data_IF_546118121507
#
_entry.id   IF_546118121507
#
_cell.length_a   1.000
_cell.length_b   1.000
_cell.length_c   1.000
_cell.angle_alpha   90.00
_cell.angle_beta   90.00
_cell.angle_gamma   90.00
#
_symmetry.space_group_name_H-M   'P 1'
#
loop_
_entity.id
_entity.type
_entity.pdbx_description
1 polymer ?
#
# COMPACT_ATOMS: atom_id res chain seq x y z
N UNK A 1 -22.25 -9.11 14.40
CA UNK A 1 -20.65 -8.80 14.41
C UNK A 1 -20.54 -7.89 12.90
N UNK A 2 -21.19 -8.82 11.64
CA UNK A 2 -20.80 -8.30 9.77
C UNK A 2 -21.61 -7.27 9.76
N UNK A 3 -22.90 -6.95 11.04
CA UNK A 3 -23.83 -6.04 10.46
C UNK A 3 -23.51 -4.64 10.94
N UNK A 4 -22.75 -4.61 12.30
CA UNK A 4 -21.92 -3.51 12.79
C UNK A 4 -20.34 -3.10 11.73
N UNK A 5 -19.41 -4.12 11.53
CA UNK A 5 -18.52 -3.02 10.45
C UNK A 5 -19.18 -2.96 9.22
N UNK A 6 -20.31 -3.73 8.42
CA UNK A 6 -21.03 -2.90 7.22
C UNK A 6 -21.33 -1.61 7.19
N UNK A 7 -21.82 -1.75 8.58
CA UNK A 7 -22.80 -0.22 9.07
C UNK A 7 -21.69 1.10 9.40
N UNK A 8 -20.30 0.63 9.43
CA UNK A 8 -19.47 1.64 10.01
C UNK A 8 -18.86 1.87 8.36
N UNK A 9 -18.33 1.02 7.57
CA UNK A 9 -17.90 1.13 6.40
C UNK A 9 -18.65 2.10 5.24
N UNK A 10 -19.95 2.00 5.44
CA UNK A 10 -21.09 2.32 4.63
C UNK A 10 -21.02 4.07 5.13
N UNK A 11 -20.32 4.67 6.20
CA UNK A 11 -20.55 5.79 6.63
C UNK A 11 -21.41 6.49 7.78
N UNK A 12 -22.65 5.16 7.64
CA UNK A 12 -23.93 5.35 8.90
C UNK A 12 -23.57 5.40 10.41
N UNK A 13 -22.51 5.09 10.86
CA UNK A 13 -21.98 5.39 12.50
C UNK A 13 -20.74 6.12 12.11
N UNK A 14 -21.24 6.90 13.58
CA UNK A 14 -20.14 8.10 13.94
C UNK A 14 -19.63 7.57 15.22
N UNK A 15 -18.07 7.85 15.32
CA UNK A 15 -17.66 7.01 16.80
C UNK A 15 -16.65 7.10 15.97
N UNK A 16 -15.60 7.42 17.16
CA UNK A 16 -13.92 6.44 16.85
C UNK A 16 -14.00 4.71 17.02
N UNK A 17 -13.59 4.37 15.83
CA UNK A 17 -13.72 3.10 16.37
C UNK A 17 -12.22 2.56 17.03
N UNK A 18 -12.31 1.40 18.35
CA UNK A 18 -10.92 1.34 18.86
C UNK A 18 -11.30 -0.42 18.96
N UNK A 19 -9.87 -0.99 18.90
CA UNK A 19 -9.73 -2.08 19.05
C UNK A 19 -9.58 -2.52 20.22
N UNK A 20 -9.70 -3.56 21.43
CA UNK A 20 -9.68 -4.51 22.38
C UNK A 20 -9.11 -5.64 22.51
N UNK A 21 -7.81 -6.13 22.28
CA UNK A 21 -6.76 -7.19 22.30
C UNK A 21 -6.42 -7.83 23.47
N UNK A 22 -6.49 -8.81 23.70
CA UNK A 22 -6.51 -10.01 24.95
C UNK A 22 -5.12 -10.84 23.91
N UNK A 23 -4.12 -10.42 24.02
CA UNK A 23 -2.60 -10.53 23.46
C UNK A 23 -2.14 -11.64 24.13
N UNK A 24 -1.33 -12.11 24.10
CA UNK A 24 -0.16 -13.33 24.58
C UNK A 24 -0.22 -14.48 23.74
N UNK A 25 -1.41 -14.80 23.33
CA UNK A 25 -2.23 -16.04 22.30
C UNK A 25 -1.38 -16.74 21.41
N UNK A 26 -0.80 -17.44 21.10
CA UNK A 26 -0.54 -18.49 20.05
C UNK A 26 -1.74 -18.09 18.67
N UNK A 27 -1.63 -17.62 17.54
CA UNK A 27 -2.43 -17.82 16.42
C UNK A 27 -2.50 -19.66 15.90
N UNK A 28 -3.08 -19.80 15.50
CA UNK A 28 -2.88 -21.34 14.33
C UNK A 28 -3.93 -20.63 13.31
N UNK A 29 -3.85 -21.72 12.09
CA UNK A 29 -4.21 -22.37 10.73
C UNK A 29 -3.76 -21.34 10.16
N UNK A 30 -4.40 -20.84 8.66
CA UNK A 30 -4.39 -20.80 7.39
C UNK A 30 -5.09 -19.26 6.82
N UNK A 31 -4.19 -18.42 6.85
CA UNK A 31 -4.18 -17.00 6.26
C UNK A 31 -4.24 -16.94 4.51
N UNK A 32 -5.21 -16.75 3.74
CA UNK A 32 -5.10 -16.00 2.24
C UNK A 32 -4.39 -14.69 2.55
N UNK A 33 -3.16 -14.41 1.62
CA UNK A 33 -3.25 -13.07 0.90
C UNK A 33 -4.44 -12.22 0.89
N UNK A 34 -4.02 -10.84 1.75
CA UNK A 34 -5.82 -10.02 0.95
C UNK A 34 -4.45 -9.44 -0.65
N UNK A 35 -5.75 -8.74 -1.22
CA UNK A 35 -5.49 -7.99 -2.51
C UNK A 35 -4.61 -6.70 -2.35
N UNK A 36 -3.68 -6.30 -3.11
CA UNK A 36 -2.89 -4.98 -2.84
C UNK A 36 -3.90 -3.53 -3.13
N UNK A 37 -3.79 -3.27 -1.61
CA UNK A 37 -4.16 -1.92 -1.26
C UNK A 37 -3.73 -0.73 -2.63
N UNK A 38 -1.94 -0.75 -2.63
CA UNK A 38 -1.53 -0.06 -3.61
C UNK A 38 -1.71 -0.15 -5.50
N UNK A 39 -2.16 -1.53 -5.48
CA UNK A 39 -2.22 -2.11 -6.76
C UNK A 39 -4.04 -1.69 -7.13
N UNK A 40 -4.65 -1.77 -6.66
CA UNK A 40 -6.19 -1.48 -6.60
C UNK A 40 -6.44 0.38 -6.93
N UNK A 41 -5.20 0.96 -5.96
CA UNK A 41 -5.44 2.07 -5.98
C UNK A 41 -4.97 2.76 -7.44
N UNK A 42 -3.40 1.96 -7.83
CA UNK A 42 -3.52 2.72 -9.16
C UNK A 42 -4.19 2.49 -10.27
N UNK A 43 -4.63 1.05 -10.22
CA UNK A 43 -5.96 0.49 -11.06
C UNK A 43 -7.03 1.30 -11.58
N UNK A 44 -7.63 2.30 -10.16
CA UNK A 44 -8.56 3.19 -9.98
C UNK A 44 -8.28 4.07 -11.11
N UNK A 45 -6.79 4.61 -10.63
CA UNK A 45 -6.51 6.00 -11.47
C UNK A 45 -6.59 5.36 -12.90
N UNK A 46 -5.74 4.44 -13.12
CA UNK A 46 -5.69 4.03 -14.81
C UNK A 46 -6.87 3.56 -15.45
N UNK A 47 -7.63 3.12 -14.60
CA UNK A 47 -8.90 3.56 -15.43
C UNK A 47 -9.74 4.17 -16.12
N UNK A 48 -9.41 5.55 -15.83
CA UNK A 48 -9.75 6.68 -16.24
C UNK A 48 -8.90 6.79 -18.17
N UNK A 49 -8.12 6.49 -18.61
CA UNK A 49 -7.44 6.12 -19.62
C UNK A 49 -7.98 5.38 -20.41
N UNK A 50 -9.45 4.44 -20.59
CA UNK A 50 -10.06 3.54 -20.95
C UNK A 50 -11.19 4.34 -21.19
N UNK A 51 -11.34 4.43 -22.21
CA UNK A 51 -13.44 4.95 -22.58
C UNK A 51 -14.20 3.65 -22.71
N UNK A 52 -13.74 2.63 -22.50
CA UNK A 52 -14.89 1.25 -22.37
C UNK A 52 -15.00 0.68 -21.01
N UNK A 53 -15.69 0.18 -20.52
CA UNK A 53 -16.15 -0.29 -19.52
C UNK A 53 -15.29 -1.47 -18.80
N UNK A 54 -14.37 -1.10 -17.46
CA UNK A 54 -13.15 -1.83 -16.93
C UNK A 54 -14.00 -2.59 -15.80
N UNK A 55 -13.86 -4.01 -15.62
CA UNK A 55 -14.48 -4.66 -14.41
C UNK A 55 -12.99 -4.98 -13.96
N UNK A 56 -12.77 -4.34 -12.27
CA UNK A 56 -12.15 -4.45 -11.65
C UNK A 56 -12.49 -5.88 -10.55
N UNK A 57 -11.50 -6.78 -11.04
CA UNK A 57 -12.19 -7.92 -9.95
C UNK A 57 -10.70 -7.95 -8.40
N UNK A 58 -11.53 -8.37 -7.49
CA UNK A 58 -11.08 -8.84 -6.20
C UNK A 58 -10.26 -7.19 -5.41
N UNK A 59 -11.29 -6.16 -5.93
CA UNK A 59 -10.85 -4.98 -5.60
C UNK A 59 -10.96 -5.17 -3.86
N UNK A 60 -9.61 -4.71 -2.87
CA UNK A 60 -10.20 -4.44 -1.26
C UNK A 60 -11.34 -3.35 -1.01
N UNK A 61 -12.17 -3.90 -0.22
CA UNK A 61 -13.12 -3.37 0.12
C UNK A 61 -12.34 -1.99 1.45
N UNK A 62 -11.66 -1.38 1.39
CA UNK A 62 -10.74 -0.38 2.05
C UNK A 62 -11.07 0.99 2.45
N UNK A 63 -11.21 2.00 2.96
CA UNK A 63 -11.08 3.30 3.15
C UNK A 63 -10.52 3.97 1.96
N UNK A 64 -9.29 3.70 1.75
CA UNK A 64 -8.71 4.39 0.87
C UNK A 64 -9.26 4.28 -0.84
N UNK A 65 -9.88 3.10 -1.10
CA UNK A 65 -10.35 2.92 -2.10
C UNK A 65 -11.77 3.19 -2.17
N UNK A 66 -12.62 3.85 -0.99
CA UNK A 66 -13.93 4.26 -0.83
C UNK A 66 -13.57 5.84 -1.45
N UNK A 67 -12.39 6.11 -1.04
CA UNK A 67 -12.34 7.84 -1.32
C UNK A 67 -11.96 7.98 -2.63
N UNK A 68 -11.36 6.95 -3.14
CA UNK A 68 -11.05 7.24 -4.73
C UNK A 68 -12.30 6.54 -5.48
N UNK A 69 -13.45 5.81 -5.20
CA UNK A 69 -14.70 5.70 -5.35
C UNK A 69 -15.50 7.11 -5.42
N UNK A 70 -15.82 7.37 -4.33
CA UNK A 70 -16.08 9.17 -4.28
C UNK A 70 -15.74 10.19 -5.31
N UNK A 71 -14.35 10.24 -5.18
CA UNK A 71 -13.84 11.25 -6.05
C UNK A 71 -14.08 10.96 -7.83
N UNK A 72 -14.19 9.56 -8.52
CA UNK A 72 -14.43 8.91 -9.29
C UNK A 72 -16.20 9.10 -10.23
N UNK A 73 -16.62 9.04 -9.14
CA UNK A 73 -18.65 9.63 -9.03
C UNK A 73 -18.55 10.60 -8.83
N UNK A 74 -18.09 11.71 -8.19
CA UNK A 74 -18.31 13.09 -8.03
C UNK A 74 -18.23 13.77 -9.54
N UNK A 75 -16.30 13.42 -10.36
CA UNK A 75 -16.61 13.95 -11.74
C UNK A 75 -17.32 13.35 -12.79
N UNK A 76 -18.63 12.29 -12.24
CA UNK A 76 -19.00 11.79 -13.42
C UNK A 76 -19.05 10.41 -13.59
N UNK A 77 -17.87 9.83 -13.19
CA UNK A 77 -17.52 8.26 -13.85
C UNK A 77 -18.45 6.91 -13.00
N UNK A 78 -19.00 6.30 -13.27
CA UNK A 78 -19.87 5.43 -13.24
C UNK A 78 -19.03 4.26 -12.26
N UNK A 79 -19.53 4.51 -10.99
CA UNK A 79 -18.77 3.06 -10.35
C UNK A 79 -19.73 2.57 -9.59
N UNK A 80 -19.88 0.95 -9.32
CA UNK A 80 -20.29 0.21 -8.93
C UNK A 80 -19.93 -1.29 -8.29
N UNK A 81 -20.70 -1.80 -7.32
CA UNK A 81 -19.80 -2.86 -6.65
C UNK A 81 -20.64 -3.69 -7.34
N UNK A 82 -19.97 -5.18 -7.87
CA UNK A 82 -20.42 -6.36 -8.12
C UNK A 82 -19.92 -7.07 -7.29
N UNK A 83 -20.55 -7.60 -6.12
CA UNK A 83 -19.95 -8.52 -5.22
C UNK A 83 -18.24 -7.78 -5.06
N UNK A 84 -17.44 -8.72 -5.08
CA UNK A 84 -16.24 -8.40 -4.75
C UNK A 84 -15.42 -7.42 -6.16
N UNK A 85 -15.78 -7.30 -7.13
CA UNK A 85 -15.90 -6.77 -7.75
C UNK A 85 -16.07 -5.18 -8.32
N UNK A 86 -15.26 -4.49 -8.81
CA UNK A 86 -15.87 -2.99 -9.36
C UNK A 86 -15.91 -2.75 -10.16
N UNK A 87 -17.26 -2.57 -11.06
CA UNK A 87 -17.31 -2.12 -12.53
C UNK A 87 -17.20 -0.62 -12.34
N UNK A 88 -16.31 0.06 -13.31
CA UNK A 88 -16.08 1.58 -13.47
C UNK A 88 -16.78 1.90 -15.19
N UNK A 89 -17.55 2.95 -15.60
CA UNK A 89 -18.46 2.63 -16.81
C UNK A 89 -17.52 4.47 -17.15
N UNK A 90 -17.20 4.53 -17.97
CA UNK A 90 -16.54 5.86 -18.34
C UNK A 90 -17.98 7.06 -18.69
N UNK A 91 -17.76 7.94 -18.27
CA UNK A 91 -18.84 9.48 -18.68
C UNK A 91 -18.23 9.89 -19.60
N UNK A 92 -19.32 10.24 -20.58
CA UNK A 92 -19.50 11.05 -21.92
C UNK A 92 -18.74 12.37 -21.42
N UNK A 93 -19.48 12.75 -20.35
CA UNK A 93 -19.39 13.97 -19.52
C UNK A 93 -18.49 13.80 -18.22
N UNK A 94 -17.03 13.80 -18.06
CA UNK A 94 -16.21 14.04 -17.04
C UNK A 94 -15.78 15.36 -16.81
N UNK A 95 -16.32 15.97 -15.77
CA UNK A 95 -16.08 16.90 -15.22
C UNK A 95 -15.26 17.44 -14.15
N UNK A 96 -13.97 17.46 -13.92
CA UNK A 96 -13.12 17.69 -13.09
C UNK A 96 -13.52 18.89 -12.01
N UNK A 97 -13.81 19.73 -12.22
CA UNK A 97 -14.83 20.92 -11.56
C UNK A 97 -15.58 20.47 -10.56
N UNK A 98 -16.47 19.08 -10.18
CA UNK A 98 -17.54 18.30 -9.90
C UNK A 98 -16.52 17.98 -8.99
N UNK A 99 -15.48 17.90 -8.19
CA UNK A 99 -14.47 16.75 -7.63
C UNK A 99 -14.87 17.11 -5.98
N UNK A 100 -14.83 15.73 -5.73
CA UNK A 100 -15.41 15.80 -4.14
C UNK A 100 -14.18 16.24 -3.35
N UNK A 101 -13.73 17.48 -3.06
CA UNK A 101 -13.08 17.78 -1.97
C UNK A 101 -12.38 17.49 -0.84
N UNK A 102 -13.34 17.29 -0.41
CA UNK A 102 -13.22 15.97 0.84
C UNK A 102 -12.74 14.71 1.12
N UNK A 103 -13.57 14.20 0.18
CA UNK A 103 -12.92 12.54 -0.11
C UNK A 103 -11.47 12.56 -1.03
N UNK A 104 -10.78 13.62 -1.41
CA UNK A 104 -9.78 14.06 -2.13
C UNK A 104 -8.66 14.48 -1.84
N UNK A 105 -8.75 15.36 -0.85
CA UNK A 105 -7.76 15.80 0.60
C UNK A 105 -7.56 14.76 1.57
N UNK A 106 -8.53 13.55 1.68
CA UNK A 106 -7.91 12.47 2.59
C UNK A 106 -7.41 11.43 2.19
N UNK A 107 -6.78 11.45 0.69
CA UNK A 107 -6.09 10.50 0.21
C UNK A 107 -4.89 11.49 -0.64
N UNK A 108 -3.53 10.84 0.17
CA UNK A 108 -2.69 11.20 -1.07
C UNK A 108 -2.44 10.48 -2.58
N UNK A 109 -3.30 9.16 -2.97
CA UNK A 109 -3.30 8.79 -4.47
C UNK A 109 -4.12 9.83 -5.69
N UNK A 110 -4.92 10.65 -5.11
CA UNK A 110 -5.47 11.58 -5.49
C UNK A 110 -4.33 12.20 -6.53
N UNK A 111 -3.23 12.07 -6.39
CA UNK A 111 -2.51 13.03 -7.18
C UNK A 111 -1.59 11.51 -8.13
N UNK A 112 -2.42 10.98 -8.47
CA UNK A 112 -2.02 9.33 -9.68
C UNK A 112 -3.36 9.85 -10.44
N UNK A 113 -4.45 10.39 -10.33
CA UNK A 113 -5.31 10.91 -10.82
C UNK A 113 -4.57 12.32 -12.77
N UNK A 114 -3.53 12.64 -12.26
CA UNK A 114 -2.98 13.80 -12.96
C UNK A 114 -2.57 13.41 -14.28
N UNK A 115 -2.02 12.02 -14.31
CA UNK A 115 -1.08 11.41 -15.35
C UNK A 115 -3.32 10.95 -16.26
N UNK A 116 -3.83 10.34 -15.94
CA UNK A 116 -5.11 10.07 -16.96
C UNK A 116 -5.40 11.29 -17.12
N UNK A 117 -5.62 12.00 -16.30
CA UNK A 117 -6.46 13.28 -16.27
C UNK A 117 -6.05 14.64 -17.27
N UNK A 118 -4.76 14.35 -18.11
CA UNK A 118 -4.19 15.44 -19.20
C UNK A 118 -4.33 14.57 -20.45
N UNK A 119 -5.24 13.44 -20.28
CA UNK A 119 -5.70 13.06 -21.66
C UNK A 119 -7.14 13.92 -21.87
N UNK A 120 -7.92 14.06 -20.80
CA UNK A 120 -8.84 14.69 -21.07
C UNK A 120 -9.18 16.07 -20.92
N UNK A 121 -8.21 16.59 -20.20
CA UNK A 121 -8.11 18.01 -20.06
C UNK A 121 -6.78 18.70 -20.54
N UNK A 122 -6.96 19.47 -21.36
CA UNK A 122 -5.75 20.55 -20.83
C UNK A 122 -5.46 21.81 -20.02
N UNK A 123 -6.35 22.09 -19.21
CA UNK A 123 -6.20 22.73 -18.31
C UNK A 123 -7.50 22.38 -17.17
N UNK A 124 -6.95 22.03 -16.19
CA UNK A 124 -8.08 21.36 -14.83
C UNK A 124 -6.98 22.29 -13.34
N UNK A 125 -8.02 21.58 -12.53
CA UNK A 125 -7.64 22.07 -10.90
C UNK A 125 -7.53 20.74 -10.55
N UNK A 126 -7.01 20.36 -9.08
CA UNK A 126 -7.11 19.21 -8.44
C UNK A 126 -6.49 20.00 -6.92
N UNK A 127 -7.66 19.30 -6.02
CA UNK A 127 -7.19 19.58 -4.52
C UNK A 127 -5.64 19.46 -3.75
N UNK A 128 -5.82 20.16 -3.59
CA UNK A 128 -4.20 19.66 -2.67
C UNK A 128 -4.19 18.22 -1.73
N UNK A 129 -3.21 16.91 -2.30
CA UNK A 129 -3.20 15.96 -1.30
C UNK A 129 -2.89 16.27 0.09
N UNK A 130 -4.15 15.84 0.60
CA UNK A 130 -3.84 15.56 2.36
C UNK A 130 -3.22 14.13 2.46
N UNK A 131 -3.45 13.40 3.96
CA UNK A 131 -2.75 12.22 4.19
C UNK A 131 -1.81 11.97 4.80
N UNK A 132 -0.80 11.32 4.92
CA UNK A 132 -0.32 10.32 5.73
C UNK A 132 1.26 11.69 6.46
N UNK A 133 0.84 11.76 7.75
CA UNK A 133 1.66 12.78 8.60
C UNK A 133 2.95 12.84 8.98
N UNK A 134 4.09 12.17 8.06
CA UNK A 134 5.27 10.87 8.24
C UNK A 134 5.87 12.26 8.08
N UNK A 135 6.00 13.51 7.79
CA UNK A 135 6.93 14.23 7.17
C UNK A 135 6.52 15.02 6.13
N UNK A 136 7.37 16.27 5.18
CA UNK A 136 7.03 16.24 4.06
C UNK A 136 7.28 15.24 3.08
N UNK A 137 5.96 14.97 2.21
CA UNK A 137 6.52 14.16 1.39
C UNK A 137 6.35 15.15 -0.17
N UNK A 138 7.53 15.32 -0.55
CA UNK A 138 7.23 16.17 -2.03
C UNK A 138 6.19 15.87 -2.88
N UNK A 139 5.59 16.66 -3.73
CA UNK A 139 5.64 16.15 -4.57
C UNK A 139 5.65 16.20 -6.11
N UNK A 140 7.29 16.95 -6.34
CA UNK A 140 7.83 17.47 -6.97
C UNK A 140 8.33 16.24 -8.15
N UNK A 141 8.39 14.84 -7.34
CA UNK A 141 8.71 14.20 -8.49
C UNK A 141 7.90 13.80 -9.28
N UNK A 142 6.11 13.61 -9.08
CA UNK A 142 5.20 14.01 -9.92
C UNK A 142 5.70 15.31 -11.01
N UNK A 143 5.78 16.19 -10.49
CA UNK A 143 5.84 17.55 -11.55
C UNK A 143 7.07 17.43 -12.67
N UNK A 144 8.44 17.07 -11.85
CA UNK A 144 9.02 16.81 -13.18
C UNK A 144 8.90 16.09 -13.62
N UNK A 145 8.63 14.94 -13.86
CA UNK A 145 8.35 13.56 -14.55
C UNK A 145 7.38 13.95 -16.00
N UNK A 146 6.37 14.85 -15.21
CA UNK A 146 5.26 15.27 -15.90
C UNK A 146 5.39 16.09 -16.95
N UNK A 147 6.50 17.17 -16.30
CA UNK A 147 6.88 18.25 -17.60
C UNK A 147 7.83 18.08 -18.55
N UNK A 148 8.33 16.71 -18.33
CA UNK A 148 8.97 16.01 -19.87
C UNK A 148 7.93 15.60 -20.72
N UNK A 149 7.08 15.46 -20.68
CA UNK A 149 6.19 14.88 -21.35
C UNK A 149 4.87 16.64 -21.79
N UNK A 150 5.17 17.66 -21.17
CA UNK A 150 4.76 18.64 -21.62
C UNK A 150 3.96 19.47 -20.74
N UNK A 151 3.70 18.68 -19.62
CA UNK A 151 2.74 18.83 -18.56
C UNK A 151 3.65 20.45 -17.72
N UNK A 152 2.35 21.16 -17.04
CA UNK A 152 2.95 22.60 -16.48
C UNK A 152 1.82 22.26 -15.49
N UNK A 153 2.37 21.99 -14.23
CA UNK A 153 1.74 22.07 -12.50
C UNK A 153 2.00 23.10 -11.46
N UNK A 154 1.36 24.30 -11.27
CA UNK A 154 1.55 25.20 -10.79
C UNK A 154 0.80 24.37 -8.97
N UNK A 155 1.52 24.88 -8.09
CA UNK A 155 1.41 24.42 -6.84
C UNK A 155 0.99 25.43 -6.07
N UNK A 156 -0.45 25.67 -5.67
CA UNK A 156 -1.49 26.83 -4.87
C UNK A 156 -2.00 26.02 -3.78
N UNK A 157 -2.29 27.49 -3.03
CA UNK A 157 -2.00 27.23 -1.37
C UNK A 157 -3.15 25.73 -1.57
N UNK A 158 -4.01 25.44 -1.89
CA UNK A 158 -5.40 24.45 -1.59
C UNK A 158 -5.45 23.58 -2.59
N UNK A 159 -4.69 23.54 -3.63
CA UNK A 159 -4.93 22.59 -4.87
C UNK A 159 -3.53 23.01 -5.84
N UNK A 160 -3.53 22.12 -6.99
CA UNK A 160 -2.45 22.48 -7.78
C UNK A 160 -3.78 22.74 -9.24
N UNK A 161 -2.47 23.38 -10.05
CA UNK A 161 -3.07 24.02 -11.51
C UNK A 161 -2.84 23.11 -12.85
N UNK A 162 -3.02 22.66 -13.32
CA UNK A 162 -2.57 21.86 -14.60
C UNK A 162 -2.50 21.79 -15.43
N UNK A 163 -1.75 22.43 -16.59
CA UNK A 163 -2.09 22.45 -17.73
C UNK A 163 -0.68 22.15 -18.96
N UNK A 164 -1.49 22.12 -20.31
CA UNK A 164 -0.41 21.79 -21.53
C UNK A 164 -0.98 21.63 -22.60
N UNK A 165 -0.35 22.85 -23.65
CA UNK A 165 -0.40 22.86 -25.16
C UNK A 165 -0.63 21.68 -25.78
N UNK A 166 -0.65 20.41 -25.39
CA UNK A 166 0.03 19.93 -26.10
C UNK A 166 1.04 18.63 -25.41
N UNK A 167 0.68 17.04 -25.44
CA UNK A 167 1.32 16.29 -25.07
C UNK A 167 2.40 15.35 -25.98
N UNK A 168 3.37 15.21 -25.33
CA UNK A 168 4.57 14.51 -26.74
C UNK A 168 5.64 13.14 -25.74
N UNK A 169 6.03 12.82 -26.54
CA UNK A 169 6.63 11.01 -26.42
C UNK A 169 7.65 11.93 -25.31
N UNK A 170 8.77 11.41 -24.61
CA UNK A 170 9.66 11.56 -24.12
C UNK A 170 10.64 10.77 -23.37
N UNK A 171 11.45 11.29 -23.47
CA UNK A 171 12.69 10.58 -22.88
C UNK A 171 12.56 10.68 -20.67
N UNK A 172 12.21 10.26 -19.68
CA UNK A 172 11.79 11.08 -18.28
C UNK A 172 12.67 10.31 -17.64
N UNK A 173 13.57 10.82 -16.88
CA UNK A 173 14.50 10.27 -15.56
C UNK A 173 13.48 10.85 -13.93
N UNK A 174 13.63 10.24 -13.53
CA UNK A 174 12.91 10.46 -12.47
C UNK A 174 13.96 10.76 -11.14
N UNK A 175 14.09 11.21 -10.81
CA UNK A 175 15.05 11.56 -9.14
C UNK A 175 15.16 10.48 -8.09
N UNK A 176 13.95 9.82 -8.36
CA UNK A 176 14.14 8.65 -7.10
C UNK A 176 13.39 7.28 -7.42
N UNK A 177 13.42 6.45 -7.62
CA UNK A 177 12.56 5.23 -7.73
C UNK A 177 11.62 4.95 -7.02
N UNK A 178 10.43 6.03 -7.37
CA UNK A 178 8.93 6.50 -6.87
C UNK A 178 8.15 5.68 -7.22
N UNK A 179 7.23 4.86 -6.35
CA UNK A 179 6.30 3.72 -7.43
C UNK A 179 4.87 5.10 -8.02
N UNK A 180 5.05 5.88 -7.12
CA UNK A 180 3.43 6.38 -7.76
C UNK A 180 3.79 7.56 -8.73
N UNK A 181 5.25 8.39 -8.47
CA UNK A 181 5.69 9.04 -9.92
C UNK A 181 6.19 8.15 -10.98
N UNK A 182 6.41 6.87 -11.07
CA UNK A 182 6.34 6.14 -12.12
C UNK A 182 5.07 5.62 -12.76
N UNK A 183 3.92 5.25 -11.97
CA UNK A 183 3.20 5.13 -12.13
C UNK A 183 1.98 6.30 -13.38
N UNK A 184 2.52 7.86 -12.72
CA UNK A 184 2.19 8.60 -13.21
C UNK A 184 2.89 9.12 -14.80
N UNK A 185 3.73 8.99 -14.96
CA UNK A 185 4.53 8.58 -16.09
C UNK A 185 4.09 7.97 -16.98
N UNK A 186 3.63 6.21 -16.46
CA UNK A 186 3.08 5.32 -17.45
C UNK A 186 2.31 5.76 -17.69
N UNK A 187 0.91 6.48 -16.89
CA UNK A 187 -0.34 7.07 -17.19
C UNK A 187 0.09 8.10 -18.27
N UNK A 188 0.80 9.09 -18.28
CA UNK A 188 1.02 9.96 -19.51
C UNK A 188 1.65 9.54 -20.77
N UNK A 189 2.41 8.75 -20.68
CA UNK A 189 2.80 8.26 -21.34
C UNK A 189 1.88 7.11 -22.65
N UNK A 190 1.09 6.28 -21.64
CA UNK A 190 0.23 5.66 -22.16
C UNK A 190 -0.81 5.96 -23.38
N UNK A 191 -0.80 7.05 -23.53
CA UNK A 191 -1.90 7.46 -24.69
C UNK A 191 -1.16 8.74 -25.41
N UNK A 192 -0.23 8.81 -25.55
CA UNK A 192 0.63 9.69 -26.32
C UNK A 192 1.25 8.77 -27.36
N UNK A 193 0.98 9.21 -28.71
CA UNK A 193 1.93 8.72 -29.88
C UNK A 193 3.60 8.73 -30.14
N UNK A 194 3.77 7.84 -30.00
CA UNK A 194 5.34 6.87 -30.18
C UNK A 194 5.82 6.14 -28.89
N UNK A 195 7.05 6.35 -28.67
CA UNK A 195 7.50 5.84 -27.88
C UNK A 195 8.48 6.82 -26.71
N UNK A 196 8.01 6.57 -25.28
CA UNK A 196 8.84 7.29 -24.03
C UNK A 196 9.61 6.14 -23.44
N UNK A 197 10.73 7.17 -22.93
CA UNK A 197 11.30 6.65 -22.35
C UNK A 197 11.54 6.61 -20.53
N UNK A 198 11.31 5.63 -19.55
CA UNK A 198 10.99 6.32 -18.15
C UNK A 198 12.29 5.45 -17.68
N UNK A 199 13.21 6.22 -17.21
CA UNK A 199 14.62 5.60 -16.43
C UNK A 199 14.20 5.96 -14.75
N UNK A 200 15.22 5.12 -14.16
CA UNK A 200 15.03 5.22 -12.94
C UNK A 200 13.72 4.67 -11.95
N UNK A 201 13.07 4.15 -13.16
CA UNK A 201 11.44 3.43 -12.68
C UNK A 201 11.28 2.77 -11.89
N UNK A 202 10.21 2.84 -10.91
CA UNK A 202 10.02 2.46 -9.74
C UNK A 202 9.85 0.46 -10.53
N UNK A 203 10.30 -0.36 -9.98
CA UNK A 203 10.14 -1.84 -10.85
C UNK A 203 9.30 -2.54 -9.28
N UNK A 204 8.38 -2.29 -8.51
CA UNK A 204 8.08 -2.45 -7.41
C UNK A 204 6.44 -2.81 -7.76
N UNK A 205 5.91 -4.03 -7.01
CA UNK A 205 5.02 -4.61 -7.31
C UNK A 205 3.58 -4.16 -8.32
N UNK A 206 3.22 -2.76 -7.63
CA UNK A 206 2.21 -1.99 -8.29
C UNK A 206 2.39 -1.49 -9.65
N UNK A 207 3.93 -1.38 -9.21
CA UNK A 207 4.15 -0.42 -10.98
C UNK A 207 3.75 -1.91 -12.05
N UNK A 208 4.58 -3.10 -11.69
CA UNK A 208 4.42 -4.03 -12.31
C UNK A 208 3.13 -4.22 -12.94
N UNK A 209 2.54 -4.41 -11.69
CA UNK A 209 0.54 -4.80 -11.90
C UNK A 209 0.20 -3.36 -12.66
N UNK A 210 0.25 -2.31 -12.60
CA UNK A 210 -0.25 -1.18 -13.49
C UNK A 210 0.66 -1.38 -15.04
N UNK A 211 2.00 -2.05 -15.02
CA UNK A 211 2.07 -2.32 -16.68
C UNK A 211 1.53 -3.24 -17.29
N UNK A 212 1.27 -4.18 -16.06
CA UNK A 212 0.48 -5.33 -16.73
C UNK A 212 -1.22 -5.08 -17.50
N UNK A 213 -1.73 -4.63 -16.64
CA UNK A 213 -2.97 -3.23 -16.88
C UNK A 213 -3.33 -3.09 -18.00
N UNK A 214 -2.02 -1.67 -18.53
CA UNK A 214 -1.91 -1.36 -19.46
C UNK A 214 -1.85 -2.06 -20.33
N UNK A 215 -0.62 -2.96 -20.73
CA UNK A 215 -0.31 -3.90 -21.66
C UNK A 215 -1.93 -4.36 -22.09
N UNK A 216 -2.59 -4.82 -21.09
CA UNK A 216 -4.07 -5.77 -21.27
C UNK A 216 -5.01 -4.74 -22.28
N UNK A 217 -4.38 -3.37 -21.80
CA UNK A 217 -5.30 -2.10 -23.05
C UNK A 217 -4.79 -1.82 -24.24
N UNK A 218 -3.99 -2.55 -24.91
CA UNK A 218 -2.98 -2.90 -25.66
C UNK A 218 -1.89 -2.19 -25.66
N UNK A 219 -1.82 -0.98 -24.25
CA UNK A 219 -0.30 -0.15 -24.42
C UNK A 219 0.92 -1.23 -24.19
N UNK A 220 2.22 -1.04 -25.45
CA UNK A 220 3.27 -1.46 -25.64
C UNK A 220 4.29 -1.91 -24.33
N UNK A 221 4.56 -1.97 -23.18
CA UNK A 221 5.15 -1.44 -22.64
C UNK A 221 6.89 -2.48 -22.65
N UNK A 222 7.80 -2.24 -22.60
CA UNK A 222 9.53 -2.83 -22.63
C UNK A 222 9.90 -2.78 -21.18
N UNK A 223 10.72 -3.45 -20.50
CA UNK A 223 11.42 -3.36 -19.33
C UNK A 223 10.61 -3.71 -17.76
N UNK A 224 9.72 -4.25 -17.82
CA UNK A 224 8.95 -4.36 -16.72
C UNK A 224 9.82 -5.23 -15.31
N UNK A 225 9.65 -4.52 -14.22
CA UNK A 225 10.44 -5.36 -13.19
C UNK A 225 11.96 -4.82 -13.25
N UNK A 226 12.35 -3.47 -14.27
CA UNK A 226 13.56 -3.07 -14.57
C UNK A 226 13.62 -1.40 -14.29
N UNK A 227 14.42 -0.91 -13.77
CA UNK A 227 14.64 0.75 -13.42
C UNK A 227 14.39 1.22 -14.83
N UNK A 228 14.13 0.45 -16.26
CA UNK A 228 13.79 1.43 -17.43
C UNK A 228 12.79 0.69 -18.01
N UNK A 229 11.75 1.40 -18.34
CA UNK A 229 10.81 1.18 -19.04
C UNK A 229 10.88 1.98 -20.61
N UNK A 230 10.18 1.17 -21.27
CA UNK A 230 9.79 2.00 -22.74
C UNK A 230 8.22 1.63 -23.29
N UNK A 231 7.66 2.66 -23.08
CA UNK A 231 6.27 2.61 -23.44
C UNK A 231 5.90 3.27 -24.69
N UNK A 232 5.42 2.20 -25.55
CA UNK A 232 4.82 2.95 -27.10
C UNK A 232 3.36 3.02 -26.81
N UNK A 233 2.88 4.36 -26.52
CA UNK A 233 1.42 5.12 -26.68
C UNK A 233 0.56 4.59 -27.20
N UNK A 234 -0.41 4.43 -27.82
CA UNK A 234 -2.06 3.87 -28.06
C UNK A 234 -2.54 5.50 -28.35
N UNK A 235 -2.85 6.05 -29.76
CA UNK A 235 -4.02 6.83 -29.78
C UNK A 235 -5.18 7.21 -28.85
N UNK A 236 -5.91 6.09 -28.78
CA UNK A 236 -7.29 5.91 -28.23
C UNK A 236 -7.29 4.30 -27.19
N UNK A 237 -8.04 4.49 -26.49
CA UNK A 237 -8.61 3.02 -25.40
C UNK A 237 -9.66 3.20 -25.11
N UNK A 238 -10.38 2.27 -26.02
CA UNK A 238 -12.11 1.94 -25.98
C UNK A 238 -12.58 0.59 -25.99
N UNK A 239 -12.08 -0.62 -24.87
CA UNK A 239 -12.37 -1.78 -24.96
C UNK A 239 -13.17 -2.10 -23.40
N UNK A 240 -13.78 -3.01 -23.06
CA UNK A 240 -14.25 -3.72 -22.39
C UNK A 240 -13.30 -4.34 -21.81
N UNK A 241 -12.89 -4.23 -20.66
CA UNK A 241 -11.66 -5.33 -20.00
C UNK A 241 -12.00 -5.87 -18.67
N UNK A 242 -11.47 -6.90 -18.10
CA UNK A 242 -11.92 -7.16 -16.49
C UNK A 242 -10.03 -8.04 -16.16
N UNK A 243 -9.84 -7.36 -15.21
CA UNK A 243 -8.62 -7.40 -14.57
C UNK A 243 -8.81 -7.66 -13.40
N UNK A 244 -7.99 -8.51 -12.97
CA UNK A 244 -7.90 -8.68 -11.27
C UNK A 244 -6.93 -8.25 -10.55
N UNK A 245 -7.17 -7.34 -9.48
CA UNK A 245 -6.25 -7.21 -7.98
C UNK A 245 -5.12 -7.79 -7.95
N UNK A 246 -3.67 -8.05 -7.71
CA UNK A 246 -2.89 -8.91 -7.33
C UNK A 246 -3.14 -8.81 -5.70
N UNK A 247 -2.41 -10.17 -5.60
CA UNK A 247 -1.93 -9.94 -3.85
C UNK A 247 -1.01 -9.27 -3.28
N UNK A 248 -1.44 -8.71 -2.16
CA UNK A 248 -0.30 -7.87 -1.59
C UNK A 248 0.94 -8.23 -0.54
N UNK A 249 2.04 -7.87 -0.82
CA UNK A 249 3.07 -8.56 0.09
C UNK A 249 3.17 -8.09 1.46
N UNK A 250 2.52 -6.77 1.52
CA UNK A 250 2.79 -5.91 2.79
C UNK A 250 1.59 -6.81 3.74
N UNK A 251 0.45 -7.33 3.31
CA UNK A 251 -0.44 -7.90 4.24
C UNK A 251 0.07 -9.36 4.30
N UNK A 252 0.89 -10.03 3.51
CA UNK A 252 1.71 -11.61 3.56
C UNK A 252 2.62 -11.18 5.27
N UNK A 253 3.64 -10.04 4.60
CA UNK A 253 4.30 -9.20 5.98
C UNK A 253 3.90 -9.17 7.21
N UNK A 254 2.82 -8.94 7.34
CA UNK A 254 1.88 -8.40 8.16
C UNK A 254 1.89 -9.86 9.40
N UNK A 255 1.21 -10.73 8.17
CA UNK A 255 0.86 -12.22 9.14
C UNK A 255 2.55 -13.17 9.53
N UNK A 256 3.42 -12.90 8.48
CA UNK A 256 4.35 -13.40 8.81
C UNK A 256 5.20 -12.77 10.54
N UNK A 257 4.93 -11.40 10.63
CA UNK A 257 5.62 -10.65 11.66
C UNK A 257 4.03 -11.45 12.69
N UNK A 258 2.88 -11.29 12.83
CA UNK A 258 2.21 -11.86 13.82
C UNK A 258 2.19 -13.33 14.09
N UNK A 259 3.01 -13.79 13.30
CA UNK A 259 3.40 -15.45 13.29
C UNK A 259 4.88 -15.24 14.16
N UNK A 260 5.35 -14.76 13.79
CA UNK A 260 6.77 -14.06 15.07
C UNK A 260 6.60 -14.14 16.65
N UNK A 261 5.51 -12.50 16.32
CA UNK A 261 5.17 -11.93 17.79
C UNK A 261 4.00 -12.88 18.70
N UNK A 262 3.54 -13.40 18.13
CA UNK A 262 2.82 -14.54 18.64
C UNK A 262 3.33 -15.90 19.14
N UNK A 263 4.46 -16.13 18.43
CA UNK A 263 5.40 -17.34 18.00
C UNK A 263 4.10 -18.68 17.99
N UNK A 264 3.88 -18.41 16.93
CA UNK A 264 2.83 -19.29 16.33
C UNK A 264 3.33 -20.02 14.94
N UNK A 265 2.45 -21.08 14.97
CA UNK A 265 2.99 -21.94 13.53
C UNK A 265 1.83 -21.22 12.92
N UNK A 266 2.05 -20.58 11.29
CA UNK A 266 0.92 -20.08 10.52
C UNK A 266 1.14 -20.88 8.68
N UNK A 267 0.19 -20.62 8.06
CA UNK A 267 0.50 -20.76 6.47
C UNK A 267 -0.04 -19.54 6.03
N UNK A 268 0.92 -18.88 5.59
CA UNK A 268 -0.10 -17.83 4.79
C UNK A 268 0.24 -18.32 3.19
N UNK A 269 -0.86 -18.29 2.46
CA UNK A 269 -1.42 -18.78 1.48
C UNK A 269 -1.43 -17.93 -0.16
N UNK A 270 -0.84 -18.12 -0.80
CA UNK A 270 -0.76 -16.89 -1.79
C UNK A 270 -0.19 -15.62 -1.73
N UNK A 271 1.11 -15.78 -0.87
CA UNK A 271 2.12 -14.47 -0.82
C UNK A 271 2.60 -14.39 -2.09
N UNK A 272 2.72 -12.95 -2.35
CA UNK A 272 3.22 -12.81 -4.03
C UNK A 272 4.96 -12.98 -3.52
N UNK A 273 5.33 -14.18 -3.83
CA UNK A 273 7.02 -14.46 -3.24
C UNK A 273 8.22 -13.54 -3.66
N UNK A 274 8.03 -13.15 -5.00
CA UNK A 274 8.86 -12.52 -5.87
C UNK A 274 9.12 -10.59 -5.05
N UNK A 275 8.58 -10.33 -4.16
CA UNK A 275 8.10 -8.97 -3.54
C UNK A 275 8.38 -9.64 -1.86
N UNK A 276 8.83 -10.60 -1.48
CA UNK A 276 9.38 -10.98 -0.37
C UNK A 276 10.84 -11.38 0.03
N UNK A 277 11.12 -12.18 -1.08
CA UNK A 277 12.32 -12.47 -1.12
C UNK A 277 13.33 -12.38 -0.22
N UNK A 278 14.02 -10.52 -0.22
CA UNK A 278 14.50 -10.03 0.82
C UNK A 278 14.22 -9.91 2.26
N UNK A 279 13.29 -9.91 2.39
CA UNK A 279 12.37 -10.37 3.72
C UNK A 279 12.57 -11.10 4.33
N UNK A 280 12.29 -12.45 3.61
CA UNK A 280 12.23 -13.92 3.93
C UNK A 280 14.03 -14.04 4.15
N UNK A 281 15.03 -13.45 3.67
CA UNK A 281 16.51 -13.96 3.45
C UNK A 281 16.58 -13.43 4.64
N UNK A 282 16.38 -11.94 5.26
CA UNK A 282 16.57 -11.24 6.13
C UNK A 282 16.33 -12.08 7.37
N UNK A 283 14.67 -12.59 7.34
CA UNK A 283 14.30 -13.58 8.24
C UNK A 283 15.28 -14.46 8.98
N UNK A 284 15.70 -15.37 7.60
CA UNK A 284 16.23 -16.80 7.79
C UNK A 284 17.37 -16.42 8.50
N UNK A 285 18.20 -15.46 7.90
CA UNK A 285 19.61 -14.84 8.77
C UNK A 285 19.18 -14.54 10.25
N UNK A 286 17.86 -14.44 10.55
CA UNK A 286 17.35 -13.68 11.99
C UNK A 286 17.07 -14.98 12.91
N UNK A 287 17.50 -16.61 11.64
CA UNK A 287 17.03 -17.90 12.28
C UNK A 287 15.51 -18.14 12.72
N UNK A 288 14.50 -17.08 11.61
CA UNK A 288 13.05 -17.48 11.48
C UNK A 288 13.08 -19.07 10.78
N UNK A 289 12.40 -19.89 11.09
CA UNK A 289 12.35 -21.51 10.44
C UNK A 289 10.86 -21.49 9.55
N UNK A 290 10.67 -21.99 8.14
CA UNK A 290 9.78 -21.23 7.13
C UNK A 290 10.36 -22.66 6.04
N UNK A 291 9.03 -22.71 5.37
CA UNK A 291 8.74 -23.13 4.43
C UNK A 291 7.99 -22.74 3.21
N UNK A 292 8.88 -22.82 1.98
CA UNK A 292 7.91 -22.17 1.25
C UNK A 292 6.98 -23.00 -0.33
N UNK A 293 5.80 -23.28 -0.31
CA UNK A 293 5.90 -24.06 -1.72
C UNK A 293 4.69 -23.40 -2.55
N UNK A 294 5.38 -23.46 -3.98
CA UNK A 294 4.51 -23.27 -4.70
C UNK A 294 2.78 -23.19 -4.82
N UNK A 295 2.47 -22.19 -5.22
CA UNK A 295 0.95 -21.70 -5.27
C UNK A 295 0.71 -21.15 -6.15
N UNK A 296 1.27 -21.61 -7.61
CA UNK A 296 1.22 -20.96 -8.76
C UNK A 296 0.68 -19.35 -9.21
N UNK A 297 -0.17 -19.06 -10.10
CA UNK A 297 0.17 -17.24 -10.50
C UNK A 297 -1.04 -16.50 -10.38
N UNK A 298 -1.28 -15.64 -9.68
CA UNK A 298 -2.32 -14.74 -9.49
C UNK A 298 -3.09 -14.64 -10.79
N UNK A 299 -4.61 -14.63 -10.39
CA UNK A 299 -5.58 -13.98 -11.51
C UNK A 299 -5.02 -13.20 -12.37
N UNK A 300 -4.28 -12.04 -11.90
CA UNK A 300 -3.89 -10.96 -13.31
C UNK A 300 -2.84 -12.04 -13.75
N UNK A 301 -2.68 -12.77 -13.80
CA UNK A 301 -1.47 -13.94 -15.02
C UNK A 301 -0.01 -13.32 -14.95
N UNK A 302 0.81 -12.22 -13.99
CA UNK A 302 1.79 -11.84 -14.11
C UNK A 302 2.64 -12.37 -12.79
N UNK A 303 1.46 -12.34 -11.75
CA UNK A 303 2.16 -12.41 -10.06
C UNK A 303 2.55 -13.65 -10.17
N UNK A 304 3.52 -14.29 -9.50
CA UNK A 304 4.00 -15.49 -9.10
C UNK A 304 3.53 -15.67 -7.86
N UNK A 305 2.79 -16.68 -6.60
CA UNK A 305 2.57 -16.83 -5.66
C UNK A 305 3.28 -18.17 -5.25
N UNK A 306 3.38 -18.19 -3.81
CA UNK A 306 4.06 -19.02 -3.27
C UNK A 306 3.39 -19.21 -1.38
N UNK A 307 2.99 -20.86 -0.73
CA UNK A 307 2.55 -20.70 0.45
C UNK A 307 3.42 -20.70 0.94
N UNK A 308 3.44 -19.78 2.34
CA UNK A 308 4.84 -19.42 3.40
C UNK A 308 4.53 -20.21 4.74
N UNK A 309 5.26 -21.54 5.15
CA UNK A 309 4.19 -21.68 6.57
C UNK A 309 5.74 -21.86 7.59
N UNK A 310 5.27 -20.86 8.10
CA UNK A 310 6.24 -20.44 9.56
C UNK A 310 5.87 -21.30 10.51
N UNK A 311 7.21 -21.31 11.14
CA UNK A 311 7.23 -22.53 12.69
C UNK A 311 7.78 -21.10 13.63
N UNK A 312 7.02 -21.86 14.52
CA UNK A 312 8.15 -20.71 15.90
C UNK A 312 9.45 -21.03 16.17
N UNK A 313 10.12 -19.97 16.22
CA UNK A 313 11.66 -19.95 16.02
C UNK A 313 11.80 -18.74 17.17
N UNK A 314 13.53 -19.32 17.31
CA UNK A 314 14.28 -18.34 18.43
C UNK A 314 15.19 -17.52 17.30
N UNK A 315 14.58 -16.15 17.32
CA UNK A 315 15.60 -15.09 16.55
C UNK A 315 15.85 -14.41 17.69
N UNK A 316 17.11 -13.89 16.49
CA UNK A 316 18.45 -13.03 16.85
C UNK A 316 18.60 -12.27 15.93
N UNK A 317 19.58 -11.20 16.53
CA UNK A 317 19.31 -9.86 16.06
C UNK A 317 19.79 -10.03 14.34
N UNK A 318 19.46 -9.16 13.57
CA UNK A 318 20.60 -8.89 11.98
C UNK A 318 21.66 -8.18 12.53
N UNK A 319 22.47 -9.18 11.92
CA UNK A 319 24.16 -8.97 12.47
C UNK A 319 24.25 -7.06 11.33
N UNK A 320 23.88 -7.03 10.72
CA UNK A 320 23.70 -5.90 10.01
C UNK A 320 22.30 -4.69 9.93
N UNK A 321 22.73 -3.10 9.54
CA UNK A 321 21.67 -2.84 9.82
C UNK A 321 20.51 -3.16 8.51
N UNK A 322 19.49 -3.15 9.14
CA UNK A 322 18.36 -3.46 8.17
C UNK A 322 17.07 -1.92 7.32
N UNK A 323 17.37 -1.63 6.27
CA UNK A 323 17.07 -0.84 5.92
C UNK A 323 16.22 -1.22 4.39
N UNK A 324 14.83 -0.35 3.65
CA UNK A 324 14.66 -1.08 2.46
C UNK A 324 15.52 0.22 1.50
N UNK A 325 15.20 -0.36 0.25
CA UNK A 325 15.89 0.42 -1.32
C UNK A 325 14.57 0.31 -1.90
N UNK A 326 14.55 0.56 -3.23
CA UNK A 326 13.74 0.10 -4.43
C UNK A 326 14.56 -1.27 -4.85
N UNK A 327 13.02 -1.82 -4.93
CA UNK A 327 13.06 -3.29 -5.68
C UNK A 327 13.93 -3.32 -6.82
N UNK A 328 14.60 -4.41 -6.46
CA UNK A 328 14.53 -5.86 -6.15
C UNK A 328 14.57 -6.00 -4.19
N UNK A 329 15.18 -4.69 -3.41
CA UNK A 329 15.83 -4.95 -2.20
C UNK A 329 14.44 -5.22 -1.43
N UNK A 330 14.66 -5.26 -0.01
CA UNK A 330 13.66 -4.86 1.12
C UNK A 330 12.67 -3.58 0.63
N UNK A 331 10.95 -4.49 0.80
CA UNK A 331 10.21 -3.30 0.68
C UNK A 331 10.05 -1.91 1.40
N UNK A 332 9.74 -1.17 1.06
CA UNK A 332 10.06 0.31 2.06
C UNK A 332 8.66 0.48 3.42
N UNK A 333 7.51 -0.28 2.47
CA UNK A 333 6.25 -1.15 3.56
C UNK A 333 6.28 -1.68 4.34
N UNK A 334 7.34 -2.55 4.17
CA UNK A 334 7.46 -4.20 5.19
C UNK A 334 8.30 -3.88 5.89
N UNK A 335 9.70 -2.90 5.97
CA UNK A 335 10.42 -2.30 6.72
C UNK A 335 10.09 -1.91 8.80
N UNK A 336 9.02 -1.21 8.52
CA UNK A 336 8.34 -1.19 9.69
C UNK A 336 7.93 -2.31 10.41
N UNK A 337 7.69 -3.84 10.05
CA UNK A 337 7.38 -4.74 10.61
C UNK A 337 8.68 -5.48 11.42
N UNK A 338 9.88 -4.47 11.00
CA UNK A 338 11.26 -5.40 11.72
C UNK A 338 11.41 -5.37 12.69
N UNK A 339 11.02 -3.63 13.56
CA UNK A 339 11.09 -2.70 14.42
C UNK A 339 10.07 -4.16 15.73
N UNK A 340 8.99 -4.81 15.69
CA UNK A 340 8.41 -5.70 16.26
C UNK A 340 9.15 -6.89 15.98
N UNK A 341 9.98 -7.25 14.70
CA UNK A 341 10.31 -8.44 15.15
C UNK A 341 11.66 -8.55 15.99
N UNK A 342 12.26 -7.41 15.95
CA UNK A 342 13.67 -6.71 16.41
C UNK A 342 13.12 -6.98 18.23
N UNK A 343 11.90 -6.80 18.83
CA UNK A 343 11.55 -7.06 19.82
C UNK A 343 11.73 -8.53 20.34
N UNK A 344 11.69 -8.82 19.62
CA UNK A 344 11.36 -10.39 19.68
C UNK A 344 12.89 -11.77 19.73
N UNK A 345 13.93 -10.37 18.85
CA UNK A 345 15.02 -11.21 18.85
C UNK A 345 16.07 -11.03 19.79
N UNK A 346 16.87 -12.09 20.37
CA UNK A 346 18.03 -11.89 21.19
C UNK A 346 19.08 -11.02 20.47
N UNK A 347 19.54 -10.05 21.28
CA UNK A 347 20.50 -8.96 20.44
C UNK A 347 19.92 -7.14 20.44
N UNK A 348 20.66 -6.62 19.70
CA UNK A 348 20.35 -4.97 19.14
C UNK A 348 20.36 -5.48 17.88
N UNK A 349 18.94 -4.85 17.20
CA UNK A 349 18.64 -5.15 15.58
C UNK A 349 18.78 -3.20 15.65
N UNK A 350 19.39 -2.53 14.27
CA UNK A 350 19.13 -1.36 13.99
C UNK A 350 18.87 -1.65 12.90
N UNK A 351 17.85 -0.25 13.07
CA UNK A 351 16.57 0.06 11.71
C UNK A 351 17.18 1.68 11.07
N UNK A 352 17.32 1.39 9.90
CA UNK A 352 17.05 2.72 9.11
C UNK A 352 16.20 2.46 8.38
N UNK A 353 15.40 3.83 8.49
CA UNK A 353 14.10 4.18 7.72
C UNK A 353 14.59 5.66 7.04
N UNK A 354 15.18 5.53 6.32
CA UNK A 354 15.52 6.75 5.52
C UNK A 354 14.93 7.65 4.63
N UNK A 355 13.53 6.35 3.62
CA UNK A 355 13.08 7.20 3.30
C UNK A 355 11.54 8.13 3.67
N UNK A 356 11.69 8.05 4.64
CA UNK A 356 10.38 9.05 5.11
C UNK A 356 11.14 10.27 6.54
N UNK A 357 10.43 11.24 6.24
CA UNK A 357 11.36 12.27 7.64
C UNK A 357 11.04 11.62 8.93
N UNK A 358 10.27 11.23 9.06
CA UNK A 358 9.70 10.96 10.67
C UNK A 358 9.19 9.27 10.92
N UNK A 359 9.41 8.46 10.27
CA UNK A 359 8.54 7.38 10.51
C UNK A 359 9.16 6.58 11.84
N UNK A 360 10.27 6.16 11.91
CA UNK A 360 11.13 5.72 12.49
C UNK A 360 10.90 6.17 14.30
N UNK A 361 9.91 7.62 14.41
CA UNK A 361 9.88 8.09 15.31
C UNK A 361 8.56 7.27 16.20
N UNK A 362 7.81 7.18 15.23
CA UNK A 362 6.44 6.35 15.60
C UNK A 362 6.87 4.66 16.22
N UNK A 363 8.41 4.42 15.75
CA UNK A 363 8.47 3.14 16.82
C UNK A 363 8.88 2.97 17.98
N UNK A 364 9.04 4.02 18.41
CA UNK A 364 9.12 4.00 20.35
C UNK A 364 7.99 4.07 20.68
N UNK A 365 7.20 3.91 19.75
CA UNK A 365 5.27 3.64 20.71
C UNK A 365 5.20 2.41 20.72
N UNK A 366 6.45 1.67 20.62
CA UNK A 366 6.24 0.14 21.00
C UNK A 366 6.91 0.24 22.53
N UNK A 367 7.43 1.25 22.97
CA UNK A 367 8.45 1.58 24.73
C UNK A 367 6.85 1.36 25.34
N UNK A 368 5.94 1.69 25.00
CA UNK A 368 4.42 1.34 25.83
C UNK A 368 3.97 0.14 26.18
N UNK A 369 4.67 -0.38 25.00
CA UNK A 369 4.32 -2.09 25.40
C UNK A 369 5.45 -2.96 26.06
N UNK A 370 6.44 -2.37 26.56
CA UNK A 370 7.57 -2.68 27.30
C UNK A 370 8.79 -3.23 26.41
N UNK A 371 8.97 -2.74 24.76
CA UNK A 371 9.65 -2.84 24.57
C UNK A 371 11.36 -1.77 24.88
N UNK A 372 12.10 -1.90 24.39
CA UNK A 372 13.88 -1.06 24.47
C UNK A 372 14.31 -0.24 23.42
N UNK A 373 13.38 1.03 23.38
CA UNK A 373 13.76 1.51 21.69
C UNK A 373 15.13 2.72 22.23
N UNK A 374 15.84 3.13 21.37
CA UNK A 374 16.84 3.82 21.02
C UNK A 374 17.12 4.39 19.69
N UNK A 375 16.16 5.79 19.87
CA UNK A 375 16.00 6.44 18.83
C UNK A 375 17.13 7.40 18.49
N UNK A 376 18.05 7.25 17.68
CA UNK A 376 19.81 7.91 17.00
C UNK A 376 19.43 9.08 16.53
N UNK A 377 18.33 9.24 15.58
CA UNK A 377 17.72 10.48 14.96
C UNK A 377 16.67 10.05 14.40
N UNK A 378 15.89 11.11 13.13
CA UNK A 378 14.47 10.82 12.85
C UNK A 378 14.41 9.23 11.87
N UNK A 379 15.47 8.75 11.30
CA UNK A 379 15.68 7.75 10.46
C UNK A 379 16.48 6.56 11.10
N UNK A 380 16.93 6.57 11.91
CA UNK A 380 17.58 5.51 12.75
C UNK A 380 17.19 5.11 13.96
N UNK A 381 17.41 3.93 14.43
CA UNK A 381 16.58 3.42 16.12
C UNK A 381 17.20 2.19 16.00
N UNK A 382 17.57 1.71 17.42
CA UNK A 382 17.76 0.29 17.58
C UNK A 382 16.93 0.29 18.89
N UNK A 383 16.63 -1.31 18.39
CA UNK A 383 16.25 -1.83 18.94
C UNK A 383 16.27 -3.14 20.22
N UNK A 384 16.32 -3.50 21.34
CA UNK A 384 17.08 -4.54 22.08
C UNK A 384 15.91 -5.41 22.30
N UNK A 385 15.84 -6.67 21.99
CA UNK A 385 15.73 -7.93 22.24
C UNK A 385 15.99 -8.89 22.85
N UNK A 386 15.82 -9.92 23.46
CA UNK A 386 14.32 -10.63 23.59
C UNK A 386 13.75 -9.74 24.62
N UNK A 387 12.21 -9.38 24.24
CA UNK A 387 11.52 -8.27 25.31
C UNK A 387 10.41 -9.52 25.51
N UNK A 388 9.46 -9.83 26.46
CA UNK A 388 8.47 -9.77 26.94
C UNK A 388 7.45 -8.53 26.57
N UNK A 389 6.47 -8.15 25.40
CA UNK A 389 5.70 -7.42 25.54
C UNK A 389 4.63 -7.29 26.34
N UNK A 390 4.01 -6.62 26.95
CA UNK A 390 2.36 -5.77 27.96
C UNK A 390 1.75 -5.46 27.63
N UNK A 391 0.47 -5.65 27.84
CA UNK A 391 -0.79 -5.15 28.06
C UNK A 391 -1.02 -3.57 27.75
N UNK A 392 -0.97 -3.00 26.95
CA UNK A 392 -1.20 -1.14 26.91
C UNK A 392 -1.92 -0.42 26.20
N UNK A 393 -2.49 0.96 26.71
CA UNK A 393 -3.09 1.39 25.53
C UNK A 393 -2.91 3.11 25.22
N UNK A 394 -3.19 2.59 23.86
CA UNK A 394 -1.92 3.47 22.91
C UNK A 394 -3.17 3.89 21.91
N UNK A 395 -3.16 5.12 21.46
CA UNK A 395 -3.47 5.84 20.66
C UNK A 395 -2.99 5.63 18.59
N UNK A 396 -3.87 5.26 18.55
CA UNK A 396 -3.25 4.55 17.10
C UNK A 396 -2.76 5.85 15.92
N UNK A 397 -1.50 5.58 15.74
CA UNK A 397 -0.33 6.56 14.58
C UNK A 397 -1.80 6.90 13.91
N UNK A 398 -1.20 8.00 13.21
CA UNK A 398 -1.69 8.53 12.05
C UNK A 398 -1.61 7.96 10.30
N UNK A 399 -0.77 7.17 10.74
CA UNK A 399 -0.02 6.46 9.66
C UNK A 399 0.03 5.21 9.77
N UNK A 400 -0.84 4.90 8.78
CA UNK A 400 -0.71 2.83 8.20
C UNK A 400 -0.08 1.79 9.17
N UNK A 401 1.51 2.40 8.66
CA UNK A 401 2.39 1.04 8.58
C UNK A 401 2.87 1.50 10.52
N UNK A 402 2.82 2.47 10.61
CA UNK A 402 3.16 2.54 12.07
C UNK A 402 1.96 1.85 13.05
N UNK A 403 0.30 2.18 12.26
CA UNK A 403 -0.63 2.21 13.23
C UNK A 403 -0.53 0.11 13.04
N UNK A 404 -0.37 -0.43 12.27
CA UNK A 404 -0.03 -2.05 11.92
C UNK A 404 1.01 -2.57 13.05
N UNK A 405 1.93 -2.31 13.04
CA UNK A 405 3.02 -2.61 13.79
C UNK A 405 2.30 -2.69 15.28
N UNK A 406 2.02 -1.35 15.73
CA UNK A 406 1.72 -1.24 17.07
C UNK A 406 0.47 -2.28 17.39
N UNK A 407 -0.71 -2.74 16.16
CA UNK A 407 -1.44 -4.13 16.27
C UNK A 407 -0.90 -5.30 16.40
N UNK A 408 0.10 -5.52 15.76
CA UNK A 408 0.97 -6.62 15.59
C UNK A 408 1.61 -7.01 16.91
N UNK A 409 1.77 -5.84 17.81
CA UNK A 409 2.97 -5.87 18.67
C UNK A 409 2.27 -6.13 20.02
N UNK A 410 0.72 -5.50 20.24
CA UNK A 410 -0.13 -6.12 21.19
C UNK A 410 -1.04 -7.40 20.83
N UNK A 411 -0.82 -8.11 19.85
CA UNK A 411 -1.29 -9.50 19.63
C UNK A 411 -0.39 -10.37 20.50
N UNK A 412 0.89 -10.15 20.71
CA UNK A 412 2.56 -10.96 21.34
C UNK A 412 1.84 -10.57 22.58
N UNK A 413 1.69 -9.14 22.95
CA UNK A 413 1.60 -8.69 24.21
C UNK A 413 0.95 -9.57 25.42
N UNK A 414 1.57 -9.88 26.43
CA UNK A 414 0.23 -10.02 27.27
C UNK A 414 -0.52 -9.51 28.02
N UNK A 415 -1.21 -10.11 28.16
CA UNK A 415 -2.77 -9.09 28.91
C UNK A 415 -3.71 -8.17 27.96
N UNK A 416 -4.70 -7.22 28.43
CA UNK A 416 -6.01 -6.48 27.63
C UNK A 416 -5.49 -5.32 27.07
N UNK A 417 -4.79 -5.22 25.72
CA UNK A 417 -4.41 -3.82 25.10
C UNK A 417 -5.60 -3.21 24.81
N UNK A 418 -5.75 -1.77 24.25
CA UNK A 418 -6.42 -0.79 23.91
C UNK A 418 -5.51 0.30 22.74
N UNK A 419 -6.13 -0.74 21.65
CA UNK A 419 -5.70 0.23 20.29
C UNK A 419 -6.67 1.65 20.03
N UNK A 420 -6.80 3.19 20.51
CA UNK A 420 -7.32 3.78 20.16
C UNK A 420 -7.31 4.55 18.21
N UNK A 421 -8.73 4.84 18.38
CA UNK A 421 -8.86 5.39 16.43
C UNK A 421 -8.31 4.86 15.78
N UNK A 422 -8.38 3.63 15.48
CA UNK A 422 -8.08 2.57 14.19
C UNK A 422 -7.95 2.95 12.96
N UNK A 423 -8.74 4.14 12.75
CA UNK A 423 -8.66 4.49 11.20
C UNK A 423 -7.65 4.28 10.12
N UNK A 424 -6.71 4.91 10.54
CA UNK A 424 -5.47 4.22 9.80
C UNK A 424 -5.30 2.80 9.71
N UNK A 425 -5.68 1.94 10.23
CA UNK A 425 -5.66 0.92 9.50
C UNK A 425 -6.62 0.40 8.94
N UNK A 426 -8.08 0.73 9.11
CA UNK A 426 -8.79 0.64 7.96
C UNK A 426 -8.59 1.12 6.74
N UNK A 427 -7.92 1.77 6.30
CA UNK A 427 -7.36 2.72 5.22
C UNK A 427 -6.91 1.33 4.37
N UNK A 428 -5.90 0.75 5.15
CA UNK A 428 -5.09 -0.79 3.96
C UNK A 428 -5.69 -1.78 4.74
N UNK A 429 -6.36 -2.13 5.35
CA UNK A 429 -6.44 -3.78 5.58
C UNK A 429 -8.50 -3.97 5.89
N UNK A 430 -8.50 -4.91 4.97
CA UNK A 430 -9.88 -5.46 4.80
C UNK A 430 -9.94 -6.36 5.94
N UNK A 431 -10.74 -6.22 6.61
CA UNK A 431 -11.77 -7.40 7.40
C UNK A 431 -10.66 -7.69 8.76
N UNK A 432 -9.29 -6.88 8.90
CA UNK A 432 -8.41 -7.31 9.67
C UNK A 432 -8.89 -8.31 11.47
N UNK A 433 -9.82 -7.66 11.43
CA UNK A 433 -10.42 -8.15 12.88
C UNK A 433 -10.71 -9.55 12.63
N UNK A 434 -11.84 -9.68 11.97
CA UNK A 434 -12.28 -11.09 11.63
C UNK A 434 -11.19 -12.16 10.91
N UNK A 435 -10.11 -11.84 9.78
CA UNK A 435 -9.07 -12.32 9.75
C UNK A 435 -7.99 -13.17 10.66
N UNK A 436 -8.02 -12.06 12.01
CA UNK A 436 -7.44 -12.50 13.54
C UNK A 436 -8.51 -13.43 14.39
N UNK A 437 -9.36 -13.52 14.13
CA UNK A 437 -10.31 -14.45 14.83
C UNK A 437 -10.39 -15.64 14.23
N UNK A 438 -10.13 -15.40 13.05
CA UNK A 438 -10.61 -16.82 12.60
C UNK A 438 -8.69 -17.49 12.64
N UNK A 439 -7.91 -17.09 12.47
CA UNK A 439 -6.43 -17.55 13.51
C UNK A 439 -6.74 -17.75 14.83
N UNK A 440 -7.48 -17.00 15.72
CA UNK A 440 -7.83 -17.64 17.30
C UNK A 440 -6.79 -16.75 18.01
N UNK A 441 -7.03 -15.19 17.48
CA UNK A 441 -7.31 -13.88 18.25
C UNK A 441 -7.54 -13.65 19.09
N UNK A 442 -7.79 -13.29 20.39
CA UNK A 442 -8.95 -12.42 20.56
C UNK A 442 -8.67 -11.01 20.81
N UNK A 443 -9.53 -10.37 19.70
CA UNK A 443 -9.86 -8.89 19.17
C UNK A 443 -11.19 -8.50 18.98
N UNK A 444 -11.51 -7.72 19.21
CA UNK A 444 -12.70 -6.75 19.31
C UNK A 444 -12.22 -5.50 18.56
N UNK A 445 -13.69 -4.85 17.93
CA UNK A 445 -13.88 -3.57 17.32
C UNK A 445 -14.83 -3.48 18.19
N UNK A 446 -15.04 -1.92 18.98
CA UNK A 446 -15.72 -0.92 19.29
C UNK A 446 -15.54 0.75 19.10
N UNK A 447 -16.74 0.89 19.20
CA UNK A 447 -17.12 2.24 19.20
C UNK A 447 -17.00 3.20 20.30
N UNK A 448 -16.53 3.56 20.28
CA UNK A 448 -16.23 4.63 21.77
C UNK A 448 -17.08 5.50 21.91
#
# INVERSE_FOLDING_TARGET
MQSFLARWYDGRMQGEMNFVIDGGRPLSGTVETSRSKNGAVALLAASLLNKGRTTLHRVPKIEEVNRLIEVLRSIGVGVEWEGSSLVITPSEKIDVGLIDRAAATKTRSILMFIGPLIHLFNDFELPQSGGCTLGLRSIRQHLWVLEKFGVTIETLTDRYHIRHDGLKSATAILYEASDTATENALFAAAKIPGTSVIKYASANYQVQEVCGFLRALGVKIGGVGTSTLTVTGVKDINQDIAYSVAEDPTDAMFFITAAIATKSALTITKAPIEFLEVELFVLEKMGLQFSVTDAGVSENGITKLADIHIRPSELVAFPEKIHARPYPALNIDNLPFFAVIATQAQGTTLIHDWSYEKRAIYYTELDRLGAITNLHDPHRISIEGRRELKAAEVICPPALRPATIILVAMLGAKGRSMLRNVYSINRGYENIVRRLQELGASIEAHTG
#
